data_IF_818279394635
#
_entry.id   IF_818279394635
#
_cell.length_a   1.000
_cell.length_b   1.000
_cell.length_c   1.000
_cell.angle_alpha   90.00
_cell.angle_beta   90.00
_cell.angle_gamma   90.00
#
_symmetry.space_group_name_H-M   'P 1'
#
loop_
_entity.id
_entity.type
_entity.pdbx_description
1 polymer ?
#
# COMPACT_ATOMS: atom_id res chain seq x y z
N UNK A 1 10.30 30.15 -9.99
CA UNK A 1 8.97 29.41 -8.59
C UNK A 1 10.02 28.80 -7.32
N UNK A 2 10.13 29.83 -6.86
CA UNK A 2 11.09 29.29 -5.39
C UNK A 2 10.09 27.59 -4.35
N UNK A 3 11.69 26.70 -4.60
CA UNK A 3 11.12 25.70 -3.75
C UNK A 3 9.99 25.84 -2.44
N UNK A 4 10.67 27.17 -1.66
CA UNK A 4 9.29 27.09 -0.59
C UNK A 4 7.89 26.85 -1.03
N UNK A 5 7.76 28.29 -1.85
CA UNK A 5 6.30 27.98 -2.72
C UNK A 5 5.57 27.10 -3.16
N UNK A 6 6.56 26.24 -3.58
CA UNK A 6 6.00 24.53 -4.21
C UNK A 6 5.09 24.09 -3.07
N UNK A 7 6.36 23.90 -1.65
CA UNK A 7 6.26 23.33 -0.82
C UNK A 7 4.77 23.88 -0.32
N UNK A 8 4.59 24.98 0.31
CA UNK A 8 3.67 25.54 0.63
C UNK A 8 2.44 25.37 0.01
N UNK A 9 2.39 25.13 -1.00
CA UNK A 9 1.74 25.24 -2.17
C UNK A 9 1.07 24.11 -2.27
N UNK A 10 1.77 22.73 -2.18
CA UNK A 10 1.64 21.29 -2.52
C UNK A 10 1.13 20.95 -0.85
N UNK A 11 1.71 21.29 -0.12
CA UNK A 11 0.88 21.21 1.26
C UNK A 11 -0.23 21.28 1.39
N UNK A 12 -1.20 22.79 0.72
CA UNK A 12 -2.69 23.35 0.88
C UNK A 12 -3.16 22.25 -0.15
N UNK A 13 -2.54 21.82 -0.91
CA UNK A 13 -3.39 21.41 -2.47
C UNK A 13 -3.67 20.03 -1.30
N UNK A 14 -2.77 19.31 -0.88
CA UNK A 14 -2.73 17.76 -0.16
C UNK A 14 -3.77 18.15 0.90
N UNK A 15 -4.19 19.14 2.39
CA UNK A 15 -4.67 19.36 3.19
C UNK A 15 -6.01 19.96 2.67
N UNK A 16 -6.25 20.30 1.87
CA UNK A 16 -7.42 21.19 1.44
C UNK A 16 -7.40 22.30 2.23
N UNK A 17 -6.27 23.34 3.31
CA UNK A 17 -6.69 24.20 4.31
C UNK A 17 -5.11 24.50 4.03
N UNK A 18 -5.36 26.46 4.43
CA UNK A 18 -4.12 26.85 4.38
C UNK A 18 -4.06 26.92 6.38
N UNK A 19 -5.08 26.89 7.20
CA UNK A 19 -4.87 26.63 8.93
C UNK A 19 -4.12 25.09 8.69
N UNK A 20 -4.40 24.14 8.44
CA UNK A 20 -4.10 22.79 8.43
C UNK A 20 -2.47 22.60 7.65
N UNK A 21 -2.69 23.19 6.79
CA UNK A 21 -1.21 23.13 5.97
C UNK A 21 -0.26 24.40 7.00
N UNK A 22 -0.89 25.43 7.34
CA UNK A 22 0.07 26.02 8.76
C UNK A 22 0.84 25.39 10.15
N UNK A 23 -0.34 24.35 9.84
CA UNK A 23 -0.04 23.93 11.68
C UNK A 23 1.04 22.66 11.52
N UNK A 24 1.19 22.23 10.13
CA UNK A 24 2.13 21.33 9.46
C UNK A 24 2.99 21.76 9.18
N UNK A 25 3.59 23.00 8.81
CA UNK A 25 4.72 23.34 8.21
C UNK A 25 5.46 24.22 9.22
N UNK A 26 4.64 24.40 10.82
CA UNK A 26 5.08 25.31 11.81
C UNK A 26 5.26 26.73 11.12
N UNK A 27 4.43 27.62 10.29
CA UNK A 27 5.02 28.95 9.35
C UNK A 27 3.17 29.41 10.18
N UNK A 28 3.18 30.80 9.77
CA UNK A 28 2.04 31.49 9.75
C UNK A 28 1.13 31.46 8.38
N UNK A 29 0.02 31.21 8.70
CA UNK A 29 -1.07 31.12 7.33
C UNK A 29 -1.11 32.12 6.70
N UNK A 30 -0.76 33.44 7.14
CA UNK A 30 -0.41 34.39 6.35
C UNK A 30 0.44 34.53 5.04
N UNK A 31 1.90 33.89 5.63
CA UNK A 31 2.98 33.59 4.71
C UNK A 31 2.57 32.54 3.90
N UNK A 32 1.89 31.20 4.24
CA UNK A 32 0.99 30.62 3.16
C UNK A 32 0.15 31.20 2.02
N UNK A 33 -0.19 31.98 2.52
CA UNK A 33 -1.64 32.20 1.96
C UNK A 33 -0.55 33.63 0.73
N UNK A 34 0.54 34.41 1.45
CA UNK A 34 1.05 35.63 0.16
C UNK A 34 1.94 34.46 -0.67
N UNK A 35 2.39 33.42 -0.31
CA UNK A 35 3.65 33.07 -1.22
C UNK A 35 1.99 32.03 -2.25
N UNK A 36 1.20 31.85 -1.75
CA UNK A 36 0.18 30.87 -2.71
C UNK A 36 -0.28 32.39 -3.86
N UNK A 37 -0.51 33.09 -3.43
CA UNK A 37 -1.43 34.82 -3.82
C UNK A 37 0.32 35.06 -4.74
N UNK A 38 1.40 35.11 -4.78
CA UNK A 38 2.03 35.23 -5.45
C UNK A 38 2.69 33.92 -6.83
N UNK A 39 2.52 33.34 -6.72
CA UNK A 39 2.73 32.15 -7.52
C UNK A 39 1.20 32.07 -8.66
N UNK A 40 0.03 32.29 -8.07
CA UNK A 40 -1.04 33.08 -8.87
C UNK A 40 -1.10 34.05 -9.95
N UNK A 41 -0.12 34.87 -9.08
CA UNK A 41 0.11 36.46 -9.85
C UNK A 41 1.36 35.78 -11.12
N UNK A 42 2.33 35.09 -10.34
CA UNK A 42 3.47 34.77 -11.50
C UNK A 42 3.03 33.96 -12.59
N UNK A 43 2.12 33.36 -12.54
CA UNK A 43 1.30 32.06 -13.44
C UNK A 43 0.67 32.95 -13.87
N UNK A 44 0.10 34.08 -13.65
CA UNK A 44 -1.34 34.81 -14.52
C UNK A 44 -2.73 33.72 -14.45
N UNK A 45 -2.81 32.81 -13.11
CA UNK A 45 -3.82 32.17 -13.40
C UNK A 45 -4.11 31.47 -11.52
N UNK A 46 -5.72 31.44 -11.14
CA UNK A 46 -6.19 30.78 -9.79
C UNK A 46 -5.61 29.28 -10.11
N UNK A 47 -5.01 28.66 -8.88
CA UNK A 47 -4.34 27.53 -8.27
C UNK A 47 -5.12 27.27 -7.63
N UNK A 48 -6.28 27.60 -7.06
CA UNK A 48 -7.06 27.17 -6.04
C UNK A 48 -8.44 27.54 -6.14
N UNK A 49 -9.61 26.83 -6.10
CA UNK A 49 -11.22 27.06 -5.47
C UNK A 49 -11.31 26.98 -4.19
N UNK A 50 -12.14 28.20 -3.67
CA UNK A 50 -12.59 28.33 -2.93
C UNK A 50 -13.94 27.37 -2.85
N UNK A 51 -13.95 26.10 -2.15
CA UNK A 51 -15.30 25.33 -1.98
C UNK A 51 -15.85 25.68 -0.15
N UNK A 52 -17.25 24.82 -0.28
CA UNK A 52 -17.61 24.90 1.00
C UNK A 52 -16.88 23.70 1.83
N UNK A 53 -16.30 23.00 1.55
CA UNK A 53 -15.02 21.78 2.03
C UNK A 53 -13.64 22.09 2.26
N UNK A 54 -13.47 23.67 1.97
CA UNK A 54 -11.90 23.90 1.62
C UNK A 54 -11.40 24.53 0.66
N UNK A 55 -10.29 24.25 0.77
CA UNK A 55 -9.40 24.65 -0.87
C UNK A 55 -9.28 23.65 -2.04
N UNK A 56 -9.92 23.32 -2.86
CA UNK A 56 -9.68 22.29 -3.78
C UNK A 56 -8.57 22.85 -5.62
N UNK A 57 -7.82 22.17 -5.40
CA UNK A 57 -7.25 22.80 -6.63
C UNK A 57 -7.54 22.57 -8.28
N UNK A 58 -7.53 23.86 -8.50
CA UNK A 58 -7.96 24.29 -10.11
C UNK A 58 -7.32 23.62 -10.97
N UNK A 59 -7.57 23.20 -12.31
CA UNK A 59 -7.23 22.09 -13.72
C UNK A 59 -5.41 22.60 -13.69
N UNK A 60 -4.98 24.21 -13.00
CA UNK A 60 -3.75 24.72 -13.03
C UNK A 60 -3.07 24.43 -12.16
N UNK A 61 -3.58 24.39 -10.96
CA UNK A 61 -3.29 23.76 -9.39
C UNK A 61 -2.62 22.30 -9.72
N UNK A 62 -3.79 21.58 -9.97
CA UNK A 62 -3.95 20.10 -10.29
C UNK A 62 -2.21 19.71 -11.21
N UNK A 63 -2.16 20.95 -12.04
CA UNK A 63 -0.90 20.83 -13.06
C UNK A 63 0.13 21.01 -12.31
N UNK A 64 0.17 22.17 -11.34
CA UNK A 64 1.15 22.79 -10.63
C UNK A 64 2.04 21.64 -9.04
N UNK A 65 0.30 20.74 -8.66
CA UNK A 65 0.81 19.81 -7.48
C UNK A 65 1.70 18.92 -8.30
N UNK A 66 1.87 18.32 -9.46
CA UNK A 66 2.49 16.91 -10.04
C UNK A 66 3.34 17.90 -9.86
N UNK A 67 3.76 19.04 -10.84
CA UNK A 67 5.33 19.25 -10.95
C UNK A 67 6.05 19.82 -9.53
N UNK A 68 4.81 20.22 -8.74
CA UNK A 68 6.01 20.82 -7.37
C UNK A 68 6.28 19.54 -6.68
N UNK A 69 5.82 18.40 -6.66
CA UNK A 69 5.97 17.29 -6.55
C UNK A 69 6.87 16.77 -6.92
N UNK A 70 7.68 16.51 -7.97
CA UNK A 70 8.60 16.28 -8.51
C UNK A 70 9.49 16.86 -8.55
N UNK A 71 9.54 18.60 -8.09
CA UNK A 71 10.65 18.94 -8.09
C UNK A 71 11.43 18.94 -6.71
N UNK A 72 10.08 18.63 -6.26
CA UNK A 72 10.88 18.54 -3.98
C UNK A 72 11.49 17.07 -3.99
N UNK A 73 10.62 16.13 -4.79
CA UNK A 73 11.04 14.99 -4.33
C UNK A 73 13.04 14.60 -5.64
N UNK A 74 13.11 15.38 -6.45
CA UNK A 74 14.38 15.63 -6.79
C UNK A 74 15.31 16.46 -6.00
N UNK A 75 14.48 17.53 -5.43
CA UNK A 75 15.80 17.99 -4.46
C UNK A 75 15.95 17.02 -3.28
N UNK A 76 15.57 16.28 -2.59
CA UNK A 76 15.29 15.54 -1.76
C UNK A 76 16.17 14.09 -2.14
N UNK A 77 16.28 13.71 -3.39
CA UNK A 77 16.88 12.30 -3.75
C UNK A 77 18.48 13.72 -4.10
N UNK A 78 18.75 14.32 -4.61
CA UNK A 78 20.37 15.22 -4.87
C UNK A 78 20.61 15.22 -3.18
N UNK A 79 19.82 15.81 -2.07
CA UNK A 79 20.19 15.48 -1.10
C UNK A 79 20.63 14.20 -0.26
N UNK A 80 20.18 13.26 -0.70
CA UNK A 80 20.85 11.87 -0.45
C UNK A 80 21.75 11.18 -0.94
N UNK A 81 21.86 11.99 -2.54
CA UNK A 81 23.06 11.36 -3.36
C UNK A 81 24.52 12.52 -2.83
N UNK A 82 24.14 13.02 -2.38
CA UNK A 82 25.13 14.12 -1.84
C UNK A 82 26.03 13.38 -0.01
N UNK A 83 24.81 13.21 0.51
CA UNK A 83 25.36 11.82 1.76
C UNK A 83 25.88 10.86 1.60
N UNK A 84 25.13 10.13 0.83
CA UNK A 84 26.27 8.75 0.02
C UNK A 84 27.51 9.10 0.44
N UNK A 85 27.88 10.29 -0.87
CA UNK A 85 29.14 10.49 -1.33
C UNK A 85 29.75 10.70 0.14
N UNK A 86 29.71 11.01 1.10
CA UNK A 86 30.23 11.19 2.23
C UNK A 86 29.94 9.76 3.14
N UNK A 87 29.67 8.82 2.75
CA UNK A 87 29.68 7.93 3.51
C UNK A 87 28.29 7.58 4.30
N UNK A 88 27.43 8.58 4.58
CA UNK A 88 26.42 8.44 5.18
C UNK A 88 25.05 7.37 4.87
N UNK A 89 24.70 6.18 4.84
CA UNK A 89 23.80 6.02 4.96
C UNK A 89 22.84 6.16 5.72
N UNK A 90 22.15 7.19 5.07
CA UNK A 90 21.24 7.84 6.26
C UNK A 90 19.88 7.78 5.22
N UNK A 91 18.45 8.20 5.42
CA UNK A 91 17.79 8.08 4.78
C UNK A 91 16.22 7.69 5.29
N UNK A 92 14.88 8.50 4.93
CA UNK A 92 13.35 7.71 4.54
C UNK A 92 13.02 7.28 3.89
N UNK A 93 12.40 6.07 3.73
CA UNK A 93 11.62 5.04 2.82
C UNK A 93 10.44 5.08 3.26
N UNK A 94 9.47 5.34 2.28
CA UNK A 94 7.98 5.74 2.94
C UNK A 94 7.44 4.17 2.06
N UNK A 95 6.52 3.86 2.96
CA UNK A 95 6.12 3.01 1.94
C UNK A 95 4.36 2.63 2.40
N UNK A 96 3.56 2.64 1.21
CA UNK A 96 2.72 2.43 1.21
C UNK A 96 2.17 0.84 0.68
N UNK A 97 1.21 0.05 1.99
CA UNK A 97 0.74 -0.99 1.47
C UNK A 97 -0.60 -1.39 1.61
N UNK A 98 -1.07 -2.98 1.36
CA UNK A 98 -2.72 -3.55 1.96
C UNK A 98 -2.47 -4.07 3.00
N UNK A 99 -3.21 -4.14 4.18
CA UNK A 99 -2.81 -4.27 5.20
C UNK A 99 -2.43 -5.72 5.34
N UNK A 100 -2.88 -6.41 4.40
CA UNK A 100 -2.26 -8.27 4.08
C UNK A 100 -1.08 -8.75 3.93
N UNK A 101 0.01 -7.23 3.83
CA UNK A 101 1.39 -7.12 3.63
C UNK A 101 2.22 -6.41 4.86
N UNK A 102 1.29 -5.62 6.11
CA UNK A 102 1.39 -5.00 6.83
C UNK A 102 1.51 -6.29 8.11
N UNK A 103 1.05 -6.94 8.16
CA UNK A 103 0.30 -8.18 8.91
C UNK A 103 2.15 -8.98 9.37
N UNK A 104 2.59 -8.93 8.22
CA UNK A 104 4.07 -10.10 8.61
C UNK A 104 4.95 -9.54 7.28
N UNK A 105 4.87 -9.57 5.96
CA UNK A 105 5.85 -9.43 5.23
C UNK A 105 6.68 -8.21 5.06
N UNK A 106 5.89 -6.89 5.07
CA UNK A 106 6.76 -6.06 5.05
C UNK A 106 7.39 -5.11 6.44
N UNK A 107 6.88 -6.01 7.73
CA UNK A 107 7.61 -5.21 8.94
C UNK A 107 8.97 -6.51 9.05
N UNK A 108 8.73 -8.09 8.33
CA UNK A 108 9.86 -8.79 8.59
C UNK A 108 11.14 -8.45 7.45
N UNK A 109 10.46 -7.51 5.90
CA UNK A 109 11.83 -6.85 5.12
C UNK A 109 12.26 -5.91 5.68
N UNK A 110 11.56 -5.23 6.62
CA UNK A 110 11.95 -3.79 7.25
C UNK A 110 12.87 -3.84 8.50
N UNK A 111 12.81 -5.21 8.71
CA UNK A 111 13.85 -5.51 10.37
C UNK A 111 15.02 -6.04 9.76
N UNK A 112 14.99 -6.96 8.79
CA UNK A 112 16.11 -7.48 8.06
C UNK A 112 17.13 -6.46 7.71
N UNK A 113 16.46 -5.50 6.60
CA UNK A 113 17.25 -4.43 5.96
C UNK A 113 17.67 -3.39 7.21
N UNK A 114 16.92 -2.61 8.23
CA UNK A 114 17.48 -2.23 9.48
C UNK A 114 18.53 -2.97 9.97
N UNK A 115 18.64 -3.70 10.70
CA UNK A 115 19.94 -4.50 10.75
C UNK A 115 21.19 -4.31 10.00
N UNK A 116 21.15 -4.36 8.62
CA UNK A 116 22.31 -3.99 8.04
C UNK A 116 22.38 -2.75 7.35
N UNK A 117 21.55 -1.77 7.47
CA UNK A 117 21.45 -0.02 7.27
C UNK A 117 20.55 0.29 8.46
N UNK A 118 21.49 0.28 9.95
CA UNK A 118 20.57 1.21 10.67
C UNK A 118 20.12 2.35 10.61
N UNK A 119 21.38 3.74 9.90
CA UNK A 119 20.36 4.80 9.29
C UNK A 119 19.31 4.88 8.67
N UNK A 120 18.87 4.00 8.31
CA UNK A 120 17.59 3.96 7.36
C UNK A 120 15.95 4.39 8.47
N UNK A 121 15.16 4.95 7.99
CA UNK A 121 14.13 4.90 8.66
C UNK A 121 12.84 4.31 7.98
N UNK A 122 11.80 4.15 8.25
CA UNK A 122 10.49 4.16 7.95
C UNK A 122 9.73 4.53 8.08
N UNK A 123 8.72 4.64 7.16
CA UNK A 123 7.09 5.15 7.49
C UNK A 123 6.62 4.11 6.79
N UNK A 124 5.69 3.43 7.58
CA UNK A 124 5.20 2.28 6.53
C UNK A 124 3.16 3.02 7.04
N UNK A 125 2.54 3.11 5.75
CA UNK A 125 0.96 3.33 6.08
C UNK A 125 -0.33 2.56 5.32
N UNK A 126 -0.94 1.89 6.33
CA UNK A 126 -1.72 0.55 5.58
C UNK A 126 -2.68 1.36 5.20
N UNK A 127 -2.84 0.99 3.85
CA UNK A 127 -4.00 1.79 3.00
C UNK A 127 -5.15 0.81 2.02
N UNK A 128 -6.24 1.11 1.42
CA UNK A 128 -6.81 0.29 0.63
C UNK A 128 -6.47 0.28 -0.74
N UNK A 129 -6.32 -0.91 -1.29
CA UNK A 129 -5.72 -0.68 -2.67
C UNK A 129 -6.09 0.12 -3.87
N UNK A 130 -6.41 0.61 -4.28
CA UNK A 130 -6.84 1.86 -4.58
C UNK A 130 -5.92 3.52 -4.21
N UNK A 131 -6.21 3.43 -2.77
CA UNK A 131 -5.29 4.93 -1.88
C UNK A 131 -3.90 4.16 -2.45
N UNK A 132 -3.35 3.06 -2.03
CA UNK A 132 -1.63 2.96 -2.40
C UNK A 132 -1.66 3.41 -3.39
N UNK A 133 -2.32 2.98 -4.32
CA UNK A 133 -1.78 3.36 -6.07
C UNK A 133 -1.85 5.05 -6.04
N UNK A 134 -2.96 5.63 -5.37
CA UNK A 134 -2.68 6.97 -5.16
C UNK A 134 -1.61 7.62 -4.69
N UNK A 135 -1.21 7.26 -3.47
CA UNK A 135 -0.22 7.89 -2.55
C UNK A 135 1.06 7.61 -3.38
N UNK A 136 1.38 6.20 -4.24
CA UNK A 136 2.86 6.06 -4.96
C UNK A 136 2.12 7.25 -5.82
N UNK A 137 1.29 7.14 -6.64
CA UNK A 137 1.51 8.02 -7.69
C UNK A 137 1.48 9.20 -7.58
N UNK A 138 1.15 9.87 -6.37
CA UNK A 138 1.37 11.07 -6.03
C UNK A 138 2.89 11.64 -5.39
N UNK A 139 3.53 10.62 -5.16
CA UNK A 139 5.01 10.80 -4.82
C UNK A 139 4.93 10.63 -3.34
N UNK A 140 3.76 10.40 -2.47
CA UNK A 140 3.91 10.51 -0.88
C UNK A 140 4.53 9.22 -0.30
N UNK A 141 4.36 8.19 -1.38
CA UNK A 141 5.25 6.62 -0.64
C UNK A 141 5.89 6.77 -2.01
N UNK A 142 7.11 6.11 -1.76
CA UNK A 142 8.52 5.66 -2.48
C UNK A 142 8.11 4.35 -3.41
N UNK A 143 7.54 3.09 -2.29
CA UNK A 143 7.03 2.21 -2.67
C UNK A 143 5.79 2.02 -2.15
N UNK A 144 4.64 1.49 -3.09
CA UNK A 144 3.44 0.56 -2.85
C UNK A 144 3.77 -0.87 -2.96
N UNK A 145 2.68 -1.46 -2.03
CA UNK A 145 2.58 -3.11 -2.32
C UNK A 145 1.13 -3.80 -2.33
N UNK A 146 0.59 -3.94 -2.88
CA UNK A 146 -1.04 -3.86 -3.02
C UNK A 146 -1.62 -5.30 -3.83
N UNK A 147 -2.47 -5.31 -3.83
CA UNK A 147 -3.77 -6.50 -4.86
C UNK A 147 -4.15 -5.81 -5.96
N UNK A 148 -3.55 -6.64 -7.60
CA UNK A 148 -4.04 -5.64 -8.29
C UNK A 148 -5.73 -5.51 -8.12
N UNK A 149 -6.07 -4.52 -9.13
CA UNK A 149 -6.94 -3.80 -9.01
C UNK A 149 -7.23 -3.36 -10.89
N UNK A 150 -8.33 -3.44 -11.27
CA UNK A 150 -8.25 -2.89 -12.92
C UNK A 150 -8.82 -1.53 -12.44
N UNK A 151 -9.12 -0.49 -12.90
CA UNK A 151 -8.09 -0.74 -14.76
C UNK A 151 -6.92 -0.67 -13.61
N UNK A 152 -5.85 -0.27 -15.20
CA UNK A 152 -4.37 0.22 -14.70
C UNK A 152 -3.52 1.35 -14.04
N UNK A 153 -3.20 1.32 -13.15
CA UNK A 153 -3.09 2.64 -12.57
C UNK A 153 -2.34 3.27 -12.99
N UNK A 154 -1.87 4.95 -12.60
CA UNK A 154 -0.95 5.86 -13.26
C UNK A 154 0.40 5.54 -12.16
N UNK A 155 1.05 4.24 -12.38
CA UNK A 155 2.45 4.40 -11.51
C UNK A 155 2.87 3.39 -12.29
N UNK A 156 4.17 3.29 -11.87
CA UNK A 156 5.11 2.08 -12.63
C UNK A 156 5.12 1.10 -11.89
N UNK A 157 4.50 -0.76 -12.63
CA UNK A 157 4.20 -1.90 -11.40
C UNK A 157 5.42 -2.51 -11.76
N UNK A 158 6.32 -2.38 -11.12
CA UNK A 158 7.74 -3.09 -10.69
C UNK A 158 8.16 -4.51 -10.79
N UNK A 159 6.69 -4.89 -9.97
CA UNK A 159 6.94 -6.35 -10.28
C UNK A 159 5.30 -6.94 -9.96
N UNK A 160 4.62 -8.29 -10.20
CA UNK A 160 3.76 -8.53 -9.91
C UNK A 160 4.03 -9.97 -10.22
N UNK A 161 3.04 -10.53 -9.07
CA UNK A 161 2.57 -12.02 -8.76
C UNK A 161 2.00 -12.27 -8.23
N UNK A 162 1.26 -13.80 -8.44
CA UNK A 162 -0.15 -14.03 -7.68
C UNK A 162 -0.04 -14.88 -6.89
N UNK A 163 -0.96 -14.85 -5.55
CA UNK A 163 -0.71 -15.31 -4.45
C UNK A 163 -2.46 -15.99 -4.26
N UNK A 164 -2.33 -17.22 -3.31
CA UNK A 164 -3.61 -18.02 -3.16
C UNK A 164 -4.32 -17.75 -1.97
N UNK A 165 -5.97 -17.61 -1.88
CA UNK A 165 -6.34 -17.55 -0.84
C UNK A 165 -6.61 -18.40 -0.28
N UNK A 166 -6.42 -18.81 0.99
CA UNK A 166 -6.48 -20.00 1.89
C UNK A 166 -7.74 -19.63 2.82
N UNK A 167 -8.11 -20.84 3.18
CA UNK A 167 -8.60 -20.61 4.66
C UNK A 167 -7.90 -20.97 6.23
N UNK A 168 -8.06 -20.33 7.12
CA UNK A 168 -7.32 -20.16 8.30
C UNK A 168 -8.42 -20.80 8.98
N UNK A 169 -7.82 -21.93 10.11
CA UNK A 169 -8.24 -22.70 11.17
C UNK A 169 -7.24 -22.66 12.85
N UNK A 170 -7.90 -22.34 13.41
CA UNK A 170 -6.91 -22.80 14.91
C UNK A 170 -6.70 -24.34 14.60
N UNK A 171 -5.44 -24.51 15.39
CA UNK A 171 -4.70 -25.96 15.17
C UNK A 171 -5.47 -27.33 15.71
N UNK A 172 -7.11 -26.67 16.67
CA UNK A 172 -7.73 -28.21 16.85
C UNK A 172 -8.94 -27.91 15.83
N UNK A 173 -9.12 -27.25 14.60
CA UNK A 173 -10.31 -27.48 14.19
C UNK A 173 -10.42 -28.56 13.25
N UNK A 174 -11.52 -29.33 12.79
CA UNK A 174 -11.98 -30.20 12.55
C UNK A 174 -11.37 -30.54 11.34
N UNK A 175 -11.04 -29.39 10.45
CA UNK A 175 -10.46 -29.21 9.09
C UNK A 175 -8.90 -29.08 9.24
N UNK A 176 -8.34 -28.82 9.91
CA UNK A 176 -6.89 -28.56 10.51
C UNK A 176 -6.24 -29.57 9.76
N UNK A 177 -6.06 -30.84 9.70
CA UNK A 177 -5.65 -32.22 8.93
C UNK A 177 -6.03 -32.24 7.32
N UNK A 178 -6.99 -31.58 6.83
CA UNK A 178 -7.01 -31.26 5.75
C UNK A 178 -6.35 -31.01 3.97
N UNK A 179 -6.02 -31.93 3.21
CA UNK A 179 -4.71 -31.79 2.84
C UNK A 179 -5.34 -30.10 1.71
N UNK A 180 -6.68 -30.55 1.69
CA UNK A 180 -7.49 -29.56 0.82
C UNK A 180 -9.20 -29.89 1.04
N UNK A 181 -9.48 -28.31 1.08
CA UNK A 181 -11.55 -28.49 1.49
C UNK A 181 -11.86 -27.61 0.85
N UNK A 182 -13.18 -28.12 -0.01
CA UNK A 182 -13.99 -27.77 -0.97
C UNK A 182 -14.26 -26.00 -0.82
N UNK A 183 -14.70 -25.15 -1.57
CA UNK A 183 -15.52 -23.96 -1.23
C UNK A 183 -16.90 -24.36 -0.06
N UNK A 184 -17.83 -25.00 -1.14
CA UNK A 184 -19.09 -25.42 0.22
C UNK A 184 -18.97 -25.83 1.25
N UNK A 185 -17.66 -26.46 1.58
CA UNK A 185 -16.64 -26.54 2.94
C UNK A 185 -17.19 -25.86 4.42
N UNK A 186 -16.72 -24.40 3.69
CA UNK A 186 -16.99 -23.68 5.01
C UNK A 186 -18.31 -23.28 5.12
N UNK A 187 -19.87 -23.64 4.89
CA UNK A 187 -20.86 -23.16 4.97
C UNK A 187 -20.65 -24.27 6.43
N UNK A 188 -20.35 -25.15 6.70
CA UNK A 188 -20.49 -26.18 7.53
C UNK A 188 -20.02 -25.31 9.18
N UNK A 189 -19.51 -24.35 8.95
CA UNK A 189 -18.55 -23.49 9.80
C UNK A 189 -18.55 -21.77 10.10
N UNK A 190 -18.72 -21.54 11.09
CA UNK A 190 -18.71 -19.47 11.53
C UNK A 190 -17.33 -19.58 10.49
N UNK A 191 -18.11 -18.60 9.56
CA UNK A 191 -16.86 -17.92 8.68
C UNK A 191 -16.66 -16.29 9.14
N UNK A 192 -15.52 -15.86 9.13
CA UNK A 192 -15.17 -14.50 9.11
C UNK A 192 -14.51 -13.69 7.96
N UNK A 193 -14.86 -12.88 7.36
CA UNK A 193 -14.40 -12.24 5.96
C UNK A 193 -14.22 -11.10 6.38
N UNK A 194 -13.20 -10.25 5.25
CA UNK A 194 -12.83 -9.20 5.18
C UNK A 194 -14.28 -8.23 4.83
N UNK A 195 -14.16 -6.85 4.78
CA UNK A 195 -14.93 -6.11 4.14
C UNK A 195 -15.47 -6.22 2.57
N UNK A 196 -16.12 -6.22 2.04
CA UNK A 196 -16.26 -6.09 0.37
C UNK A 196 -15.89 -5.35 -0.61
N UNK A 197 -15.00 -4.83 -0.04
CA UNK A 197 -13.99 -3.38 -1.05
C UNK A 197 -12.87 -4.25 -1.34
N UNK A 198 -12.33 -5.46 -0.18
CA UNK A 198 -11.10 -6.21 -0.83
C UNK A 198 -11.32 -6.89 -1.63
N UNK A 199 -10.32 -6.91 -2.12
CA UNK A 199 -10.27 -8.14 -3.42
C UNK A 199 -10.26 -9.57 -2.90
N UNK A 200 -10.05 -9.86 -1.50
CA UNK A 200 -10.26 -11.13 -1.20
C UNK A 200 -11.69 -11.34 -1.19
N UNK A 201 -12.55 -10.23 -0.95
CA UNK A 201 -13.80 -10.53 -0.79
C UNK A 201 -14.34 -10.54 -2.49
N UNK A 202 -14.20 -9.87 -3.16
CA UNK A 202 -14.22 -9.72 -4.32
C UNK A 202 -14.42 -11.31 -5.09
N UNK A 203 -13.25 -11.62 -4.94
CA UNK A 203 -12.36 -13.09 -5.36
C UNK A 203 -13.48 -13.96 -4.64
N UNK A 204 -13.50 -14.21 -3.38
CA UNK A 204 -14.72 -15.05 -2.67
C UNK A 204 -15.97 -15.56 -3.38
N UNK A 205 -16.35 -13.83 -3.43
CA UNK A 205 -18.24 -13.38 -3.86
C UNK A 205 -18.43 -14.52 -5.46
N UNK A 206 -17.28 -13.84 -6.07
CA UNK A 206 -17.10 -14.53 -7.75
C UNK A 206 -17.38 -16.03 -7.97
N UNK A 207 -16.39 -16.55 -6.76
CA UNK A 207 -16.16 -17.84 -6.91
C UNK A 207 -17.86 -18.31 -6.08
N UNK A 208 -17.90 -17.68 -5.24
CA UNK A 208 -19.24 -18.92 -5.03
C UNK A 208 -20.47 -18.46 -5.70
N UNK A 209 -20.97 -17.56 -6.12
CA UNK A 209 -21.33 -17.26 -7.62
C UNK A 209 -21.34 -18.15 -8.89
N UNK A 210 -20.10 -18.43 -9.49
CA UNK A 210 -19.94 -19.39 -10.04
C UNK A 210 -20.29 -21.10 -9.58
N UNK A 211 -20.34 -21.31 -8.37
CA UNK A 211 -20.64 -22.58 -7.97
C UNK A 211 -22.15 -22.69 -7.48
N UNK A 212 -22.89 -21.39 -7.30
CA UNK A 212 -24.00 -21.33 -7.29
C UNK A 212 -24.50 -21.58 -5.73
N UNK A 213 -23.36 -21.05 -4.73
CA UNK A 213 -23.75 -21.04 -3.04
C UNK A 213 -23.49 -19.61 -3.00
N UNK A 214 -24.47 -19.62 -1.55
CA UNK A 214 -24.78 -18.62 -0.95
C UNK A 214 -23.52 -19.10 0.64
N UNK A 215 -22.64 -18.46 1.45
CA UNK A 215 -22.06 -18.52 2.45
C UNK A 215 -21.98 -17.08 3.27
N UNK A 216 -22.95 -16.88 4.08
CA UNK A 216 -23.01 -15.50 4.69
C UNK A 216 -22.17 -15.47 5.68
N UNK A 217 -21.23 -14.41 6.08
CA UNK A 217 -20.30 -14.45 7.21
C UNK A 217 -20.80 -14.10 8.57
N UNK A 218 -20.32 -14.63 9.57
CA UNK A 218 -20.71 -14.07 11.10
C UNK A 218 -20.12 -13.20 11.63
N UNK A 219 -18.77 -12.96 10.94
CA UNK A 219 -18.21 -11.85 11.28
C UNK A 219 -17.11 -11.04 9.55
N UNK A 220 -17.55 -9.80 9.62
CA UNK A 220 -17.48 -9.38 8.98
C UNK A 220 -16.20 -7.73 9.25
N UNK A 221 -14.87 -7.50 8.70
CA UNK A 221 -14.12 -6.27 9.67
C UNK A 221 -13.58 -6.08 8.44
N UNK A 222 -12.88 -4.79 8.29
CA UNK A 222 -11.87 -4.13 8.09
C UNK A 222 -10.48 -4.18 8.50
N UNK A 223 -10.40 -4.99 9.41
CA UNK A 223 -9.21 -5.53 10.32
C UNK A 223 -9.26 -6.87 10.26
N UNK A 224 -7.56 -7.04 9.46
CA UNK A 224 -7.13 -8.83 9.52
C UNK A 224 -7.12 -9.18 10.91
N UNK A 225 -6.48 -8.69 12.07
CA UNK A 225 -6.56 -8.90 13.15
C UNK A 225 -7.43 -9.30 14.11
N UNK A 226 -8.67 -9.08 13.71
CA UNK A 226 -10.04 -9.24 13.89
C UNK A 226 -10.35 -10.63 13.94
N UNK A 227 -10.15 -10.86 12.20
CA UNK A 227 -10.35 -11.92 11.72
C UNK A 227 -9.43 -13.09 12.52
N UNK A 228 -8.20 -12.79 12.08
CA UNK A 228 -7.16 -13.92 13.21
C UNK A 228 -7.83 -14.48 14.70
N UNK A 229 -8.46 -13.04 15.60
CA UNK A 229 -8.86 -13.39 16.51
C UNK A 229 -9.67 -13.93 16.91
N UNK A 230 -10.96 -13.92 15.47
CA UNK A 230 -12.04 -14.97 15.99
C UNK A 230 -11.74 -16.35 15.48
N UNK A 231 -10.42 -16.36 14.91
CA UNK A 231 -10.06 -18.11 14.42
C UNK A 231 -9.69 -18.89 15.75
N UNK A 232 -8.98 -17.92 16.15
CA UNK A 232 -8.55 -18.26 17.41
C UNK A 232 -9.20 -18.69 18.30
N UNK A 233 -10.64 -17.61 18.72
CA UNK A 233 -11.52 -18.14 19.90
C UNK A 233 -12.24 -18.79 19.41
N UNK A 234 -11.90 -19.12 18.59
CA UNK A 234 -13.79 -20.11 17.89
C UNK A 234 -13.22 -21.22 16.92
N UNK A 235 -14.43 -21.82 16.97
CA UNK A 235 -14.01 -23.44 15.93
C UNK A 235 -14.49 -22.53 14.67
N UNK A 236 -14.24 -21.49 14.13
CA UNK A 236 -14.23 -20.50 13.36
C UNK A 236 -13.05 -20.60 11.93
N UNK A 237 -13.57 -20.33 10.96
CA UNK A 237 -12.76 -20.21 9.44
C UNK A 237 -12.85 -18.80 9.42
N UNK A 238 -11.48 -18.07 7.96
CA UNK A 238 -11.19 -17.42 7.93
C UNK A 238 -10.60 -17.15 6.61
N UNK A 239 -10.66 -16.26 5.92
CA UNK A 239 -10.10 -15.91 4.50
C UNK A 239 -9.05 -14.95 4.06
N UNK A 240 -8.19 -15.70 3.96
CA UNK A 240 -6.59 -14.55 3.97
C UNK A 240 -5.97 -14.82 2.75
N UNK A 241 -5.09 -14.06 2.03
CA UNK A 241 -3.71 -14.47 1.51
C UNK A 241 -3.13 -15.48 2.37
N UNK A 242 -2.37 -15.92 1.34
CA UNK A 242 -1.37 -16.82 2.01
C UNK A 242 -0.32 -16.31 2.71
N UNK A 243 -0.05 -15.41 2.00
CA UNK A 243 1.84 -14.32 2.51
C UNK A 243 0.71 -13.56 3.90
N UNK A 244 0.02 -13.30 4.30
CA UNK A 244 -0.58 -12.50 5.32
C UNK A 244 -0.11 -12.88 6.60
N UNK A 245 -0.01 -14.63 6.49
CA UNK A 245 -0.52 -15.28 7.78
C UNK A 245 1.09 -16.23 8.23
N UNK A 246 2.16 -15.89 7.31
CA UNK A 246 3.21 -17.15 7.64
C UNK A 246 3.90 -17.26 8.76
N UNK A 247 4.06 -16.30 9.64
CA UNK A 247 4.51 -16.21 10.74
C UNK A 247 3.98 -16.95 11.76
N UNK A 248 2.17 -16.31 12.14
CA UNK A 248 1.35 -16.87 13.03
C UNK A 248 1.23 -18.87 12.61
N UNK A 249 1.32 -19.39 10.85
CA UNK A 249 1.83 -20.53 10.61
C UNK A 249 2.95 -21.35 11.09
N UNK A 250 3.82 -20.41 10.76
CA UNK A 250 5.31 -21.26 11.33
C UNK A 250 5.37 -21.37 12.78
N UNK A 251 4.84 -20.51 13.20
CA UNK A 251 4.68 -20.66 14.88
C UNK A 251 3.50 -22.08 15.70
N UNK A 252 3.00 -22.53 15.07
CA UNK A 252 2.18 -23.21 14.91
C UNK A 252 0.82 -22.76 15.48
N UNK A 253 0.59 -20.99 15.34
CA UNK A 253 -0.53 -21.11 16.20
C UNK A 253 -2.22 -20.98 15.39
N UNK A 254 -1.86 -20.81 14.06
CA UNK A 254 -2.63 -20.89 13.07
C UNK A 254 -2.22 -22.44 11.58
N UNK A 255 -3.80 -22.85 11.44
CA UNK A 255 -3.13 -24.02 10.34
C UNK A 255 -3.67 -22.78 9.01
N UNK A 256 -3.10 -23.51 7.95
CA UNK A 256 -3.40 -22.58 6.03
C UNK A 256 -3.87 -23.72 5.99
N UNK A 257 -5.46 -23.99 5.19
CA UNK A 257 -6.04 -25.00 4.24
C UNK A 257 -5.83 -24.73 3.43
N UNK A 258 -5.57 -25.24 1.93
CA UNK A 258 -5.49 -24.86 0.68
C UNK A 258 -7.38 -25.18 0.11
N UNK A 259 -7.47 -23.74 -0.51
CA UNK A 259 -9.17 -23.68 -0.69
C UNK A 259 -9.57 -24.38 -2.21
N UNK A 260 -10.13 -24.78 -2.61
CA UNK A 260 -10.49 -25.67 -4.03
C UNK A 260 -11.76 -24.63 -4.44
N UNK A 261 -12.21 -24.32 -6.00
CA UNK A 261 -13.05 -23.59 -6.17
C UNK A 261 -12.72 -24.16 -7.76
N UNK A 262 -14.34 -24.14 -8.23
CA UNK A 262 -14.45 -23.67 -9.98
C UNK A 262 -13.27 -22.92 -10.26
N UNK A 263 -13.80 -21.75 -10.19
CA UNK A 263 -13.25 -20.45 -10.47
C UNK A 263 -11.81 -20.26 -9.85
N UNK A 264 -10.98 -19.76 -10.43
CA UNK A 264 -9.15 -19.18 -10.11
C UNK A 264 -9.58 -18.43 -8.43
N UNK A 265 -8.88 -19.10 -7.56
CA UNK A 265 -8.93 -18.41 -6.15
C UNK A 265 -7.32 -17.24 -6.12
N UNK A 266 -6.58 -16.75 -7.05
CA UNK A 266 -5.36 -16.38 -7.59
C UNK A 266 -5.79 -15.05 -6.84
N UNK A 267 -4.76 -14.13 -6.48
CA UNK A 267 -5.08 -12.84 -6.62
C UNK A 267 -3.42 -12.13 -7.07
N UNK A 268 -3.65 -11.07 -7.86
CA UNK A 268 -2.60 -10.76 -8.62
C UNK A 268 -1.98 -9.27 -7.32
N UNK A 269 -0.79 -9.48 -6.97
CA UNK A 269 0.04 -8.41 -6.16
C UNK A 269 0.70 -7.61 -6.92
N UNK A 270 1.11 -6.15 -7.18
CA UNK A 270 1.93 -5.48 -7.54
C UNK A 270 2.78 -4.73 -6.33
N UNK A 271 3.96 -4.33 -6.59
CA UNK A 271 4.93 -3.35 -6.39
C UNK A 271 5.02 -2.52 -7.37
N UNK A 272 4.90 -1.31 -6.76
CA UNK A 272 4.06 -0.18 -7.34
C UNK A 272 5.20 1.23 -6.92
N UNK A 273 6.23 2.19 -8.21
CA UNK A 273 6.57 3.25 -7.98
C UNK A 273 6.12 4.31 -8.58
N UNK A 274 6.60 5.50 -8.36
CA UNK A 274 6.04 6.36 -9.37
C UNK A 274 6.67 6.63 -10.38
N UNK A 275 5.65 6.51 -11.47
CA UNK A 275 5.97 6.58 -12.77
C UNK A 275 7.11 7.57 -13.24
N UNK A 276 8.34 6.87 -14.17
CA UNK A 276 9.21 8.42 -14.57
C UNK A 276 9.95 9.29 -12.99
N UNK A 277 9.89 8.35 -12.10
CA UNK A 277 11.07 8.88 -10.71
C UNK A 277 11.99 8.23 -10.95
N UNK A 278 13.00 8.87 -10.83
CA UNK A 278 14.23 7.90 -10.58
C UNK A 278 14.26 7.87 -8.69
N UNK A 279 14.44 6.24 -8.76
CA UNK A 279 14.44 6.15 -6.88
C UNK A 279 15.94 6.64 -5.80
N UNK A 280 15.81 7.32 -5.06
CA UNK A 280 17.34 7.33 -4.45
C UNK A 280 17.75 5.72 -4.06
N UNK A 281 19.20 5.57 -4.16
CA UNK A 281 19.41 4.27 -4.08
C UNK A 281 19.24 3.36 -2.60
N UNK A 282 18.87 4.07 -1.70
CA UNK A 282 18.55 3.44 -0.35
C UNK A 282 17.19 2.63 -0.57
N UNK A 283 16.38 3.47 -1.25
CA UNK A 283 14.87 2.79 -1.75
C UNK A 283 15.10 2.24 -2.82
N UNK A 284 15.69 1.82 -3.72
CA UNK A 284 16.05 0.85 -5.06
C UNK A 284 16.55 -0.35 -3.99
N UNK A 285 17.20 -0.51 -3.08
CA UNK A 285 18.46 -1.55 -2.13
C UNK A 285 17.13 -2.30 -1.34
N UNK A 286 15.99 -1.57 -1.03
CA UNK A 286 15.38 -2.13 -0.39
C UNK A 286 14.29 -2.26 -1.18
N UNK A 287 13.79 -2.00 -1.94
CA UNK A 287 12.67 -2.70 -3.31
C UNK A 287 13.25 -4.08 -3.86
N UNK A 288 14.65 -3.90 -4.30
CA UNK A 288 15.33 -5.54 -4.73
C UNK A 288 15.24 -6.58 -3.46
N UNK A 289 15.30 -6.14 -2.15
CA UNK A 289 15.43 -6.55 -1.04
C UNK A 289 13.87 -7.66 -0.57
N UNK A 290 12.81 -6.28 -0.88
CA UNK A 290 11.30 -6.65 -0.86
C UNK A 290 10.56 -7.15 -1.95
N UNK A 291 11.11 -7.63 -3.01
CA UNK A 291 11.22 -8.06 -4.18
C UNK A 291 11.16 -9.46 -4.29
N UNK A 292 12.27 -9.91 -3.50
CA UNK A 292 13.18 -11.39 -3.27
C UNK A 292 12.53 -11.77 -2.40
N UNK A 293 11.44 -11.33 -1.03
CA UNK A 293 10.91 -11.52 -0.40
C UNK A 293 9.41 -11.99 -0.23
N UNK A 294 8.94 -11.93 -1.56
CA UNK A 294 7.89 -12.08 -2.66
C UNK A 294 7.72 -13.55 -3.58
N UNK A 295 6.96 -14.52 -3.56
CA UNK A 295 6.62 -15.26 -3.91
C UNK A 295 7.20 -15.10 -6.09
N UNK A 296 8.00 -16.20 -6.13
CA UNK A 296 8.63 -15.84 -7.88
C UNK A 296 7.65 -15.57 -8.92
N UNK A 297 7.54 -14.75 -9.92
CA UNK A 297 6.87 -14.13 -10.34
C UNK A 297 7.03 -15.37 -11.60
N UNK A 298 5.56 -15.91 -12.49
CA UNK A 298 5.53 -16.40 -13.58
C UNK A 298 6.19 -15.47 -15.00
N UNK A 299 6.24 -13.79 -14.83
CA UNK A 299 6.84 -12.42 -15.37
C UNK A 299 7.59 -12.33 -15.10
N UNK A 300 8.38 -11.80 -15.86
CA UNK A 300 10.20 -11.42 -16.14
C UNK A 300 10.60 -9.92 -15.00
N UNK A 301 11.03 -10.04 -14.38
CA UNK A 301 11.31 -8.93 -13.47
C UNK A 301 11.88 -7.74 -14.59
N UNK A 302 11.40 -6.57 -14.36
CA UNK A 302 11.90 -5.40 -15.02
C UNK A 302 13.18 -5.62 -14.99
N UNK A 303 14.39 -5.15 -16.02
CA UNK A 303 15.38 -5.14 -15.97
C UNK A 303 15.85 -3.81 -15.42
N UNK A 304 17.20 -4.18 -14.34
CA UNK A 304 17.65 -3.34 -13.57
C UNK A 304 17.88 -1.69 -14.30
N UNK A 305 18.09 -1.61 -15.36
CA UNK A 305 18.87 -0.92 -15.98
C UNK A 305 17.76 -0.15 -16.56
N UNK A 306 16.45 0.11 -16.02
CA UNK A 306 15.10 0.49 -16.54
C UNK A 306 14.63 1.19 -15.17
N UNK A 307 15.29 0.80 -13.99
CA UNK A 307 14.88 1.31 -12.93
C UNK A 307 15.63 2.46 -12.43
#
# INVERSE_FOLDING_TARGET
MQTTSLRYFLTVARTGSIAAASSQLNVAASAISRQIANLEAELDCVLFERRPRGMVPSPAGERLAQHAQHVLLRAEQVVAEIQELQGLVRGLIRIACSEGFALDLVPKVIAGFHARYPGIRFELTILPPAQVTHVVAAGEADIGVTFRRAPTPPVAVVYETEVEMVALAAPDHPLAGSAMIQLPDLAAFPLALPTRDTTIRLVFEAACHAEGIAIEPVLTSNLLSALLSFVRSTKGLALMSALSVQTPVQLGELVQIPLRARSSLLRGIQVQTMRDRRLPRAVTVFLHALIAALPASGTRPIPADQL
#
